data_IF_359391122970
#
_entry.id   IF_359391122970
#
_cell.length_a   1.000
_cell.length_b   1.000
_cell.length_c   1.000
_cell.angle_alpha   90.00
_cell.angle_beta   90.00
_cell.angle_gamma   90.00
#
_symmetry.space_group_name_H-M   'P 1'
#
loop_
_entity.id
_entity.type
_entity.pdbx_description
1 polymer ?
#
# COMPACT_ATOMS: atom_id res chain seq x y z
N UNK A 1 4.34 -1.76 -18.62
CA UNK A 1 4.22 -1.54 -17.75
C UNK A 1 2.50 -1.66 -17.56
N UNK A 2 1.91 -1.93 -16.26
CA UNK A 2 0.56 -2.28 -15.99
C UNK A 2 -0.22 -0.82 -16.95
N UNK A 3 -1.39 -1.68 -17.12
CA UNK A 3 -2.20 -0.53 -17.50
C UNK A 3 -2.75 0.37 -16.56
N UNK A 4 -3.09 1.70 -16.93
CA UNK A 4 -3.52 2.53 -16.24
C UNK A 4 -4.88 2.39 -15.29
N UNK A 5 -5.50 2.99 -13.77
CA UNK A 5 -6.23 1.91 -13.25
C UNK A 5 -7.66 2.92 -13.50
N UNK A 6 -8.65 2.16 -14.25
CA UNK A 6 -9.91 2.94 -14.17
C UNK A 6 -10.35 4.16 -13.51
N UNK A 7 -11.01 4.96 -13.73
CA UNK A 7 -11.98 5.95 -12.54
C UNK A 7 -12.15 4.91 -11.66
N UNK A 8 -13.32 4.55 -11.93
CA UNK A 8 -13.97 3.22 -11.22
C UNK A 8 -13.05 2.47 -10.13
N UNK A 9 -11.93 1.88 -10.80
CA UNK A 9 -10.88 1.02 -9.82
C UNK A 9 -10.13 1.75 -8.57
N UNK A 10 -9.90 3.00 -9.73
CA UNK A 10 -9.67 4.28 -8.58
C UNK A 10 -10.64 4.66 -7.30
N UNK A 11 -11.67 4.65 -7.56
CA UNK A 11 -12.57 4.97 -6.38
C UNK A 11 -12.90 4.13 -5.87
N UNK A 12 -12.89 2.82 -6.11
CA UNK A 12 -12.99 1.12 -5.42
C UNK A 12 -12.03 1.56 -3.77
N UNK A 13 -10.67 1.60 -4.84
CA UNK A 13 -9.49 1.66 -4.08
C UNK A 13 -9.57 2.34 -3.01
N UNK A 14 -9.57 3.76 -3.49
CA UNK A 14 -9.36 4.65 -2.55
C UNK A 14 -10.68 4.79 -1.25
N UNK A 15 -11.34 4.64 -1.58
CA UNK A 15 -13.10 4.09 -0.55
C UNK A 15 -12.49 3.16 -0.07
N UNK A 16 -12.08 1.59 -0.32
CA UNK A 16 -11.52 0.80 0.53
C UNK A 16 -10.17 0.91 1.78
N UNK A 17 -9.09 1.69 1.45
CA UNK A 17 -8.46 2.19 2.46
C UNK A 17 -9.29 2.80 3.28
N UNK A 18 -10.20 3.77 2.95
CA UNK A 18 -10.98 4.81 4.35
C UNK A 18 -11.18 3.58 5.01
N UNK A 19 -12.24 2.70 4.50
CA UNK A 19 -12.81 1.97 5.24
C UNK A 19 -12.42 0.77 6.11
N UNK A 20 -11.19 0.41 5.80
CA UNK A 20 -10.16 -0.44 6.50
C UNK A 20 -9.70 0.38 7.46
N UNK A 21 -9.36 1.24 7.76
CA UNK A 21 -9.45 1.89 9.36
C UNK A 21 -10.20 1.13 10.30
N UNK A 22 -11.50 0.48 10.11
CA UNK A 22 -12.40 0.00 10.68
C UNK A 22 -11.58 -1.66 11.37
N UNK A 23 -10.39 -1.72 10.43
CA UNK A 23 -10.15 -2.91 11.01
C UNK A 23 -9.10 -3.01 11.84
N UNK A 24 -8.72 -1.35 12.32
CA UNK A 24 -7.14 -1.38 12.95
C UNK A 24 -7.56 -1.41 14.32
N UNK A 25 -6.72 -2.38 15.09
CA UNK A 25 -6.33 -2.49 16.35
C UNK A 25 -5.15 -1.45 16.78
N UNK A 26 -5.75 -0.08 17.92
CA UNK A 26 -5.00 0.30 18.27
C UNK A 26 -5.01 1.29 19.65
N UNK A 27 -5.06 0.62 20.30
CA UNK A 27 -5.28 1.18 21.42
C UNK A 27 -4.56 1.63 22.36
N UNK A 28 -3.33 1.92 22.08
CA UNK A 28 -2.16 2.51 22.33
C UNK A 28 -1.73 3.85 21.90
N UNK A 29 -1.89 4.17 20.43
CA UNK A 29 -1.96 5.40 19.68
C UNK A 29 -3.38 6.26 19.16
N UNK A 30 -3.91 5.50 19.30
CA UNK A 30 -5.46 5.66 19.00
C UNK A 30 -5.70 6.61 17.76
N UNK A 31 -4.97 5.76 16.80
CA UNK A 31 -4.54 6.71 15.38
C UNK A 31 -4.53 4.95 14.24
N UNK A 32 -6.02 5.01 14.20
CA UNK A 32 -6.15 4.49 12.71
C UNK A 32 -5.31 4.54 11.33
N UNK A 33 -5.04 3.49 10.66
CA UNK A 33 -4.97 3.66 9.47
C UNK A 33 -5.25 2.33 8.89
N UNK A 34 -5.82 2.74 7.41
CA UNK A 34 -6.09 2.15 6.70
C UNK A 34 -5.17 1.89 5.33
N UNK A 35 -5.65 0.72 4.71
CA UNK A 35 -4.84 0.68 3.54
C UNK A 35 -5.56 -0.72 2.92
N UNK A 36 -5.94 -0.59 1.38
CA UNK A 36 -5.84 -1.17 0.43
C UNK A 36 -5.00 -1.51 -0.54
N UNK A 37 -5.20 -2.47 -1.07
CA UNK A 37 -4.63 -3.46 -2.44
C UNK A 37 -5.59 -3.41 -3.75
N UNK A 38 -5.32 -3.13 -5.08
CA UNK A 38 -6.22 -3.64 -6.12
C UNK A 38 -5.06 -4.61 -6.85
N UNK A 39 -5.42 -5.61 -6.81
CA UNK A 39 -4.52 -7.11 -7.40
C UNK A 39 -5.03 -7.11 -9.17
N UNK A 40 -4.15 -7.57 -9.95
CA UNK A 40 -4.11 -7.40 -11.50
C UNK A 40 -5.68 -8.49 -11.75
N UNK A 41 -6.56 -9.50 -11.02
CA UNK A 41 -7.50 -9.38 -11.22
C UNK A 41 -8.77 -8.96 -10.58
N UNK A 42 -8.34 -7.46 -10.25
CA UNK A 42 -9.73 -6.86 -9.63
C UNK A 42 -10.46 -6.95 -8.14
N UNK A 43 -9.48 -7.82 -7.56
CA UNK A 43 -9.90 -7.88 -6.36
C UNK A 43 -9.13 -6.89 -5.27
N UNK A 44 -9.62 -6.35 -4.35
CA UNK A 44 -9.09 -5.62 -3.24
C UNK A 44 -8.97 -5.88 -1.83
N UNK A 45 -7.79 -6.04 -1.67
CA UNK A 45 -7.36 -6.42 -0.08
C UNK A 45 -7.43 -5.52 0.87
N UNK A 46 -7.86 -5.55 1.84
CA UNK A 46 -7.97 -4.49 3.23
C UNK A 46 -7.00 -5.09 4.01
N UNK A 47 -6.37 -3.85 4.94
CA UNK A 47 -5.48 -4.22 6.07
C UNK A 47 -5.84 -3.13 6.97
N UNK A 48 -5.49 -3.12 8.53
CA UNK A 48 -5.72 -2.10 9.49
C UNK A 48 -4.22 -2.21 9.83
N UNK A 49 -3.69 -1.12 11.04
CA UNK A 49 -2.58 -1.06 12.03
C UNK A 49 -3.09 -2.33 12.95
N UNK A 50 -2.41 -2.88 13.35
CA UNK A 50 -2.46 -3.78 14.29
C UNK A 50 -1.07 -3.31 15.34
N UNK A 51 -1.79 -2.80 16.87
CA UNK A 51 -1.01 -2.33 17.69
C UNK A 51 -0.65 -3.74 18.99
N UNK A 52 0.31 -3.22 19.56
CA UNK A 52 0.84 -4.90 20.30
C UNK A 52 1.19 -3.61 21.76
N UNK A 53 1.25 -4.30 23.13
CA UNK A 53 1.80 -3.71 24.27
C UNK A 53 3.36 -3.71 24.03
N UNK A 54 4.05 -4.58 23.44
CA UNK A 54 5.44 -4.26 23.10
C UNK A 54 5.88 -3.80 21.48
N UNK A 55 5.92 -2.19 21.42
CA UNK A 55 5.52 -1.28 20.34
C UNK A 55 6.41 -2.27 19.42
N UNK A 56 7.69 -2.59 19.15
CA UNK A 56 8.17 -3.26 18.16
C UNK A 56 7.53 -4.55 17.38
N UNK A 57 6.42 -4.82 17.70
CA UNK A 57 5.57 -5.93 17.20
C UNK A 57 4.53 -5.68 16.48
N UNK A 58 4.12 -4.51 16.37
CA UNK A 58 3.57 -3.41 15.58
C UNK A 58 3.25 -3.44 14.18
N UNK A 59 1.79 -4.13 13.73
CA UNK A 59 2.15 -4.45 12.25
C UNK A 59 1.57 -2.58 11.60
N UNK A 60 1.80 -2.23 10.35
CA UNK A 60 0.90 -1.38 9.69
C UNK A 60 0.04 -1.57 9.00
N UNK A 61 -0.88 -1.13 8.34
CA UNK A 61 -2.09 -1.30 7.55
C UNK A 61 -1.51 -2.25 6.40
N UNK A 62 -0.09 -1.24 5.91
CA UNK A 62 0.02 -1.81 4.18
C UNK A 62 0.70 -3.35 4.34
N UNK A 63 1.10 -3.67 5.45
CA UNK A 63 2.05 -4.51 5.94
C UNK A 63 0.69 -6.10 5.92
N UNK A 64 -0.30 -4.98 6.58
CA UNK A 64 -1.26 -6.05 6.96
C UNK A 64 -1.80 -6.63 5.77
N UNK A 65 -1.87 -5.24 4.87
CA UNK A 65 -2.88 -6.19 3.76
C UNK A 65 -2.04 -7.09 2.58
N UNK A 66 -0.46 -6.49 2.57
CA UNK A 66 0.29 -7.70 2.06
C UNK A 66 0.27 -9.15 2.71
N UNK A 67 0.62 -9.14 3.86
CA UNK A 67 0.16 -10.46 4.50
C UNK A 67 -0.78 -11.14 3.86
N UNK A 68 -2.28 -10.09 4.28
CA UNK A 68 -3.34 -11.07 4.32
C UNK A 68 -3.87 -11.57 2.63
N UNK A 69 -3.20 -10.45 1.59
CA UNK A 69 -3.05 -10.88 -0.17
C UNK A 69 -2.26 -11.93 0.17
N UNK A 70 -0.96 -12.28 0.53
CA UNK A 70 -0.08 -13.63 0.28
C UNK A 70 -0.79 -14.56 1.18
N UNK A 71 -1.55 -14.35 2.06
CA UNK A 71 -2.23 -15.54 2.57
C UNK A 71 -3.11 -16.41 2.31
N UNK A 72 -4.67 -15.20 1.63
CA UNK A 72 -5.54 -15.48 1.26
C UNK A 72 -5.58 -15.76 -0.35
N UNK A 73 -4.91 -15.22 -0.92
CA UNK A 73 -5.25 -14.97 -2.42
C UNK A 73 -4.29 -16.02 -3.32
N UNK A 74 -3.15 -16.63 -2.73
CA UNK A 74 -2.46 -17.47 -3.56
C UNK A 74 -2.25 -18.62 -2.68
N UNK A 75 -2.30 -19.71 -3.81
CA UNK A 75 -2.66 -20.64 -2.82
C UNK A 75 -1.03 -21.18 -2.13
N UNK A 76 -1.02 -22.48 -1.08
CA UNK A 76 -0.03 -22.55 -0.46
C UNK A 76 0.99 -23.55 -1.71
N UNK A 77 2.22 -22.52 -1.64
CA UNK A 77 3.27 -23.19 -2.61
C UNK A 77 3.96 -23.77 -1.80
N UNK A 78 3.74 -25.17 -1.53
CA UNK A 78 5.23 -25.67 -1.17
C UNK A 78 6.66 -24.95 -1.38
N UNK A 79 7.22 -24.71 0.07
CA UNK A 79 8.38 -24.11 0.52
C UNK A 79 9.21 -23.56 -1.00
N UNK A 80 9.04 -22.58 -1.47
CA UNK A 80 9.63 -22.46 -2.70
C UNK A 80 10.85 -22.28 -2.91
N UNK A 81 11.74 -23.26 -3.09
CA UNK A 81 13.16 -23.18 -3.41
C UNK A 81 13.39 -21.63 -4.36
N UNK A 82 12.38 -21.57 -4.88
CA UNK A 82 12.30 -20.09 -6.14
C UNK A 82 12.16 -19.00 -5.22
N UNK A 83 13.14 -17.84 -5.06
CA UNK A 83 12.91 -16.48 -4.54
C UNK A 83 12.13 -15.41 -4.92
N UNK A 84 10.94 -15.53 -5.51
CA UNK A 84 9.69 -15.11 -5.74
C UNK A 84 8.54 -15.62 -5.50
N UNK A 85 7.99 -14.99 -4.70
CA UNK A 85 6.04 -14.79 -3.72
C UNK A 85 5.59 -15.16 -4.87
N UNK A 86 4.11 -15.70 -5.22
CA UNK A 86 3.70 -15.31 -6.15
C UNK A 86 2.28 -14.55 -6.14
N UNK A 87 2.34 -13.53 -4.72
CA UNK A 87 2.24 -11.99 -4.91
C UNK A 87 3.39 -11.19 -5.87
N UNK A 88 3.84 -11.22 -6.18
CA UNK A 88 4.97 -10.30 -6.95
C UNK A 88 4.20 -10.19 -8.12
N UNK A 89 4.19 -8.68 -8.99
CA UNK A 89 3.97 -8.46 -9.53
C UNK A 89 2.33 -8.47 -9.92
N UNK A 90 1.76 -9.11 -9.15
CA UNK A 90 0.25 -9.53 -8.96
C UNK A 90 -0.57 -7.64 -8.77
N UNK A 91 -0.13 -6.83 -7.76
CA UNK A 91 -0.39 -5.81 -7.21
C UNK A 91 -0.83 -4.61 -7.89
N UNK A 92 -1.72 -4.15 -8.76
CA UNK A 92 -2.14 -3.38 -9.54
C UNK A 92 -1.66 -1.47 -9.07
N UNK A 93 -2.24 -1.69 -8.09
CA UNK A 93 -1.90 -0.43 -6.94
C UNK A 93 -2.52 -0.36 -5.27
N UNK A 94 -2.11 0.50 -4.36
CA UNK A 94 -1.79 0.47 -3.14
C UNK A 94 -2.62 2.16 -2.70
N UNK A 95 -3.36 1.77 -2.04
CA UNK A 95 -3.79 2.89 -1.29
C UNK A 95 -3.96 3.31 0.52
N UNK A 96 -3.52 4.23 1.17
CA UNK A 96 -3.58 4.07 2.45
C UNK A 96 -4.07 5.39 2.91
N UNK A 97 -5.15 5.33 3.90
CA UNK A 97 -5.64 6.46 4.73
C UNK A 97 -5.62 6.30 5.83
N UNK A 98 -5.86 7.24 6.40
CA UNK A 98 -5.73 7.64 8.37
C UNK A 98 -6.53 8.23 9.18
N UNK A 99 -7.24 8.46 9.83
CA UNK A 99 -7.73 9.62 11.15
C UNK A 99 -7.13 10.93 10.76
N UNK A 100 -6.16 11.05 9.44
CA UNK A 100 -5.90 12.72 9.43
C UNK A 100 -6.98 13.27 8.24
N UNK A 101 -7.98 14.16 8.90
CA UNK A 101 -8.90 14.58 8.32
C UNK A 101 -8.34 15.12 6.34
N UNK A 102 -7.51 15.61 6.73
CA UNK A 102 -7.45 16.88 5.49
C UNK A 102 -5.50 16.75 5.12
N UNK A 103 -4.82 15.49 5.61
CA UNK A 103 -3.37 15.36 5.43
C UNK A 103 -2.96 14.24 5.30
N UNK A 104 -2.22 14.15 4.52
CA UNK A 104 -1.64 12.11 4.12
C UNK A 104 -0.92 11.66 5.01
N UNK A 105 -1.47 10.00 4.96
CA UNK A 105 -0.55 9.23 6.07
C UNK A 105 0.38 8.63 4.97
N UNK A 106 1.67 9.26 4.53
CA UNK A 106 2.61 8.32 3.70
C UNK A 106 2.81 7.09 4.72
N UNK A 107 3.57 6.06 3.74
CA UNK A 107 3.75 4.77 4.35
C UNK A 107 5.20 4.79 5.09
N UNK A 108 5.27 4.65 5.99
CA UNK A 108 6.32 4.31 7.11
C UNK A 108 7.70 3.73 6.02
N UNK A 109 9.10 4.13 6.76
CA UNK A 109 10.17 2.98 5.95
C UNK A 109 10.41 2.02 6.00
N UNK A 110 9.77 1.22 6.70
CA UNK A 110 9.38 -0.47 7.05
C UNK A 110 8.64 -0.81 5.56
N UNK A 111 7.21 -0.11 5.74
CA UNK A 111 6.23 -0.72 4.60
C UNK A 111 6.78 -0.09 2.86
N UNK A 112 7.33 0.97 3.28
CA UNK A 112 8.01 1.18 1.75
C UNK A 112 8.84 -0.11 1.44
N UNK A 113 9.74 -0.54 2.21
CA UNK A 113 10.65 -1.60 2.07
C UNK A 113 10.01 -3.57 1.70
N UNK A 114 8.86 -3.04 2.34
CA UNK A 114 8.27 -4.51 3.00
C UNK A 114 7.28 -4.04 0.95
N UNK A 115 6.84 -3.31 0.51
CA UNK A 115 5.89 -2.68 -0.69
C UNK A 115 7.22 -3.33 -1.62
N UNK A 116 8.14 -2.92 -1.51
CA UNK A 116 9.75 -3.38 -2.65
C UNK A 116 9.91 -4.50 -2.77
N UNK A 117 9.56 -5.71 -1.92
CA UNK A 117 9.73 -6.90 -2.12
C UNK A 117 8.66 -7.84 -3.14
N UNK A 118 7.09 -7.05 -3.77
CA UNK A 118 6.18 -7.78 -4.16
C UNK A 118 6.05 -6.58 -5.09
N UNK A 119 6.56 -5.48 -5.29
CA UNK A 119 6.28 -4.79 -6.24
C UNK A 119 7.08 -3.64 -7.01
N UNK A 120 7.49 -3.53 -8.36
CA UNK A 120 7.97 -2.69 -9.06
C UNK A 120 8.30 -1.33 -8.89
N UNK A 121 9.35 -0.70 -8.83
CA UNK A 121 9.51 0.83 -8.86
C UNK A 121 8.54 1.66 -9.26
N UNK A 122 8.13 1.31 -10.11
CA UNK A 122 6.85 2.15 -10.82
C UNK A 122 5.64 2.21 -10.24
N UNK A 123 5.10 1.28 -9.01
CA UNK A 123 4.16 1.33 -8.27
C UNK A 123 2.95 2.36 -7.59
N UNK A 124 2.23 2.91 -8.01
CA UNK A 124 1.55 3.95 -7.62
C UNK A 124 1.49 3.72 -6.11
N UNK A 125 1.53 4.45 -5.21
CA UNK A 125 1.13 4.97 -4.18
C UNK A 125 0.20 5.81 -3.81
N UNK A 126 -1.46 5.62 -3.27
CA UNK A 126 -2.46 6.79 -3.22
C UNK A 126 -2.54 7.27 -1.56
N UNK A 127 -1.66 7.89 -0.91
CA UNK A 127 -2.25 8.32 0.30
C UNK A 127 -3.70 9.48 0.38
N UNK A 128 -4.71 8.98 0.62
CA UNK A 128 -5.94 9.64 1.16
C UNK A 128 -6.11 9.76 2.11
N UNK A 129 -6.62 11.55 2.20
CA UNK A 129 -7.10 11.78 3.53
C UNK A 129 -8.41 11.46 3.99
N UNK A 130 -8.62 11.37 5.34
CA UNK A 130 -9.82 10.61 5.90
C UNK A 130 -10.90 11.42 6.18
N UNK A 131 -11.08 12.60 5.13
CA UNK A 131 -12.46 13.31 4.62
C UNK A 131 -12.75 13.14 3.15
N UNK A 132 -11.79 12.33 2.42
CA UNK A 132 -11.99 12.30 0.94
C UNK A 132 -13.23 11.65 0.77
N UNK A 133 -13.78 12.39 -0.55
CA UNK A 133 -15.20 11.63 -1.07
C UNK A 133 -14.87 11.60 -2.32
N UNK A 134 -15.69 11.18 -2.82
CA UNK A 134 -15.69 10.29 -4.50
C UNK A 134 -16.09 11.82 -5.14
N UNK A 135 -16.92 13.07 -4.63
CA UNK A 135 -16.92 13.90 -5.91
C UNK A 135 -15.56 14.79 -5.67
N UNK A 136 -14.19 14.72 -4.94
CA UNK A 136 -13.36 15.20 -5.24
C UNK A 136 -12.78 14.90 -6.45
N UNK A 137 -12.86 13.81 -7.15
CA UNK A 137 -12.51 13.07 -7.97
C UNK A 137 -13.19 14.55 -9.44
N UNK A 138 -12.58 15.11 -9.64
CA UNK A 138 -12.62 15.94 -11.20
C UNK A 138 -11.20 15.65 -12.05
N UNK A 139 -11.35 15.92 -13.14
CA UNK A 139 -10.85 14.92 -14.24
C UNK A 139 -9.92 15.85 -14.57
N UNK A 140 -9.79 17.35 -14.17
CA UNK A 140 -9.10 18.54 -14.26
C UNK A 140 -8.01 18.71 -13.54
N UNK A 141 -6.91 17.93 -13.71
CA UNK A 141 -5.65 18.37 -12.94
C UNK A 141 -4.63 19.53 -13.31
N UNK A 142 -5.41 20.60 -12.59
CA UNK A 142 -4.86 22.00 -12.16
C UNK A 142 -3.91 21.99 -11.68
N UNK A 143 -2.42 22.47 -11.91
CA UNK A 143 -1.26 22.60 -11.03
C UNK A 143 -1.36 23.54 -10.02
N UNK A 144 -1.88 23.37 -8.35
CA UNK A 144 -1.94 24.53 -7.74
C UNK A 144 -3.33 24.40 -6.90
N UNK A 145 -4.12 23.72 -7.30
CA UNK A 145 -5.43 23.34 -6.64
C UNK A 145 -5.14 23.06 -5.44
N UNK A 146 -6.29 23.30 -4.32
CA UNK A 146 -6.11 22.52 -3.00
C UNK A 146 -6.24 21.12 -2.94
N UNK A 147 -5.14 20.37 -2.84
CA UNK A 147 -5.40 18.97 -3.48
C UNK A 147 -6.43 18.23 -3.07
N UNK A 148 -6.61 17.25 -4.00
CA UNK A 148 -7.88 16.38 -4.08
C UNK A 148 -8.11 15.34 -3.31
N UNK A 149 -7.58 15.81 -2.20
CA UNK A 149 -8.66 14.52 -1.09
C UNK A 149 -7.00 13.83 -0.83
N UNK A 150 -6.06 13.46 -1.79
CA UNK A 150 -5.32 12.49 -2.05
C UNK A 150 -3.43 12.98 -2.32
N UNK A 151 -2.65 12.49 -2.18
CA UNK A 151 -1.55 12.68 -3.12
C UNK A 151 -1.19 11.07 -3.87
N UNK A 152 -0.65 11.14 -4.73
CA UNK A 152 0.07 9.72 -5.53
C UNK A 152 1.77 10.21 -5.94
N UNK A 153 2.13 8.98 -5.40
CA UNK A 153 3.72 8.95 -5.73
C UNK A 153 3.89 7.76 -6.41
N UNK A 154 4.93 7.01 -6.76
CA UNK A 154 5.50 6.19 -7.16
C UNK A 154 6.34 5.41 -6.10
N UNK A 155 6.85 4.03 -6.36
CA UNK A 155 7.32 3.95 -4.68
C UNK A 155 8.53 3.78 -5.04
N UNK A 156 8.97 4.50 -6.31
CA UNK A 156 10.58 4.88 -6.51
C UNK A 156 11.08 6.13 -5.67
N UNK A 157 9.67 7.32 -5.89
CA UNK A 157 9.89 8.27 -5.32
C UNK A 157 9.52 8.66 -3.39
N UNK A 158 9.19 7.24 -3.45
CA UNK A 158 9.12 7.58 -2.03
C UNK A 158 9.84 6.52 -1.29
N UNK A 159 10.94 6.10 -1.77
CA UNK A 159 12.21 4.99 -1.70
C UNK A 159 13.24 4.83 -2.85
N UNK A 160 14.05 6.21 -3.10
CA UNK A 160 14.64 6.35 -3.63
C UNK A 160 15.94 5.30 -3.56
N UNK A 161 16.50 4.88 -4.43
CA UNK A 161 17.70 3.94 -4.31
C UNK A 161 17.56 2.86 -3.43
N UNK A 162 16.38 2.12 -3.50
CA UNK A 162 15.84 0.88 -2.05
C UNK A 162 16.88 0.39 -2.67
N UNK A 163 17.46 -0.85 -1.58
CA UNK A 163 17.67 -1.99 -1.41
C UNK A 163 16.30 -3.31 -1.76
N UNK A 164 17.03 -4.00 -2.51
CA UNK A 164 15.93 -5.22 -3.44
C UNK A 164 16.63 -6.60 -3.41
N UNK A 165 15.95 -7.26 -3.90
CA UNK A 165 16.41 -8.91 -3.98
C UNK A 165 17.21 -8.81 -5.38
N UNK A 166 18.06 -7.72 -5.90
CA UNK A 166 18.78 -7.81 -6.73
C UNK A 166 20.42 -7.58 -6.56
N UNK A 167 20.16 -6.52 -4.99
CA UNK A 167 21.14 -6.34 -4.59
C UNK A 167 22.09 -8.00 -4.10
N UNK A 168 21.04 -8.51 -3.27
CA UNK A 168 21.69 -9.66 -2.67
C UNK A 168 21.90 -10.73 -3.87
N UNK A 169 21.65 -10.92 -4.94
CA UNK A 169 22.24 -11.48 -6.14
C UNK A 169 23.72 -11.08 -6.32
N UNK A 170 24.25 -10.56 -6.29
CA UNK A 170 25.56 -9.46 -6.28
C UNK A 170 26.36 -10.37 -6.48
N UNK A 171 27.26 -10.21 -6.52
CA UNK A 171 29.32 -11.13 -6.33
C UNK A 171 29.54 -10.03 -5.00
N UNK A 172 29.87 -11.33 -4.44
CA UNK A 172 30.53 -10.54 -2.94
C UNK A 172 32.21 -10.86 -3.02
N UNK A 173 32.84 -10.10 -4.01
CA UNK A 173 34.38 -10.28 -3.38
C UNK A 173 34.74 -10.80 -2.25
N UNK A 174 35.62 -11.80 -2.38
CA UNK A 174 35.99 -12.69 -0.62
C UNK A 174 37.25 -11.83 -0.62
#
# INVERSE_FOLDING_TARGET
SKAPLSAEERKALLQAALDARALAYCPYSNFRVGASLLLGDGRIIKGGNVENASYPAGICAERSALLTAQASCFPPTAATSSAKSPLQGQIRAIAVSSDLPSSPCSPCGVCRQFIREFCELDMPIYMVWGEWREECESDDEVEGSKTKGRIVRTLEELLPLSFGPEELARPRDA
#
